data_IF_809876304078
#
_entry.id   IF_809876304078
#
_cell.length_a   1.000
_cell.length_b   1.000
_cell.length_c   1.000
_cell.angle_alpha   90.00
_cell.angle_beta   90.00
_cell.angle_gamma   90.00
#
_symmetry.space_group_name_H-M   'P 1'
#
loop_
_entity.id
_entity.type
_entity.pdbx_description
1 polymer ?
#
# COMPACT_ATOMS: atom_id res chain seq x y z
N UNK A 1 8.55 -7.14 -12.30
CA UNK A 1 7.77 -6.73 -11.44
C UNK A 1 7.32 -7.16 -10.12
N UNK A 2 6.51 -6.07 -9.60
CA UNK A 2 6.33 -6.71 -8.16
C UNK A 2 4.98 -6.28 -7.52
N UNK A 3 4.20 -7.29 -7.02
CA UNK A 3 2.80 -7.47 -6.89
C UNK A 3 3.32 -7.39 -5.21
N UNK A 4 2.14 -6.59 -4.88
CA UNK A 4 1.75 -5.91 -3.43
C UNK A 4 0.01 -6.49 -2.73
N UNK A 5 -0.31 -6.37 -1.78
CA UNK A 5 -1.41 -6.00 -1.39
C UNK A 5 -1.52 -4.87 -0.10
N UNK A 6 -2.06 -3.45 0.43
CA UNK A 6 -2.44 -3.33 1.23
C UNK A 6 -3.40 -3.78 1.62
N UNK A 7 -2.96 -3.40 3.23
CA UNK A 7 -3.99 -3.21 4.37
C UNK A 7 -3.97 -2.48 5.09
N UNK A 8 -5.26 -1.93 5.58
CA UNK A 8 -5.43 -0.63 6.80
C UNK A 8 -6.08 -1.34 8.18
N UNK A 9 -4.93 -1.12 9.17
CA UNK A 9 -5.49 -1.90 10.45
C UNK A 9 -6.21 -0.69 11.41
N UNK A 10 -5.97 0.86 10.83
CA UNK A 10 -6.56 1.63 11.79
C UNK A 10 -7.95 2.43 11.33
N UNK A 11 -8.38 2.39 10.10
CA UNK A 11 -9.50 2.93 9.35
C UNK A 11 -10.45 3.57 10.29
N UNK A 12 -10.95 2.67 11.13
CA UNK A 12 -12.26 2.95 11.97
C UNK A 12 -11.85 3.83 13.11
N UNK A 13 -10.72 4.24 13.23
CA UNK A 13 -10.19 5.76 13.95
C UNK A 13 -10.72 6.88 13.45
N UNK A 14 -10.84 6.92 11.88
CA UNK A 14 -11.11 7.45 11.21
C UNK A 14 -12.67 7.71 10.34
N UNK A 15 -13.48 7.40 11.29
CA UNK A 15 -15.06 7.52 10.79
C UNK A 15 -15.70 8.08 9.62
N UNK A 16 -15.06 9.34 10.19
CA UNK A 16 -16.11 10.58 9.19
C UNK A 16 -15.27 10.69 7.35
N UNK A 17 -14.74 10.03 7.50
CA UNK A 17 -14.08 9.93 5.55
C UNK A 17 -14.44 8.93 5.00
N UNK A 18 -14.82 7.62 5.52
CA UNK A 18 -14.64 6.84 4.76
C UNK A 18 -16.20 5.92 5.37
N UNK A 19 -17.20 5.03 3.86
CA UNK A 19 -18.12 4.63 4.06
C UNK A 19 -18.27 2.90 3.85
N UNK A 20 -18.80 2.05 4.15
CA UNK A 20 -19.08 0.70 3.85
C UNK A 20 -18.50 0.43 2.39
N UNK A 21 -19.25 0.95 1.71
CA UNK A 21 -18.13 1.13 0.05
C UNK A 21 -17.38 1.33 -0.19
N UNK A 22 -16.58 2.70 0.75
CA UNK A 22 -14.66 2.95 0.27
C UNK A 22 -13.68 2.14 1.12
N UNK A 23 -14.29 0.90 1.87
CA UNK A 23 -13.44 0.34 2.63
C UNK A 23 -14.02 -1.08 3.21
N UNK A 24 -13.22 -1.75 2.90
CA UNK A 24 -13.59 -3.35 3.71
C UNK A 24 -13.01 -3.18 5.95
N UNK A 25 -13.22 -4.46 5.91
CA UNK A 25 -13.03 -4.30 8.25
C UNK A 25 -11.59 -4.37 7.77
N UNK A 26 -11.07 -3.56 8.99
CA UNK A 26 -9.30 -3.87 9.26
C UNK A 26 -9.13 -4.91 9.48
N UNK A 27 -8.16 -5.30 8.69
CA UNK A 27 -7.05 -6.28 8.56
C UNK A 27 -7.13 -7.22 7.36
N UNK A 28 -8.66 -6.64 6.55
CA UNK A 28 -8.84 -7.19 5.17
C UNK A 28 -7.94 -6.43 3.94
N UNK A 29 -7.75 -7.25 3.24
CA UNK A 29 -7.23 -6.36 2.07
C UNK A 29 -8.02 -5.04 1.18
N UNK A 30 -6.97 -3.37 1.60
CA UNK A 30 -8.06 -3.08 0.91
C UNK A 30 -7.92 -2.31 -0.79
N UNK A 31 -6.91 -2.98 -0.59
CA UNK A 31 -6.24 -2.51 -2.31
C UNK A 31 -5.05 -3.54 -2.38
N UNK A 32 -5.23 -4.35 -3.99
CA UNK A 32 -3.72 -4.55 -4.61
C UNK A 32 -3.14 -3.91 -5.60
N UNK A 33 -1.91 -4.13 -5.89
CA UNK A 33 -1.02 -3.40 -6.97
C UNK A 33 -0.28 -4.37 -7.74
N UNK A 34 0.65 -3.74 -8.06
CA UNK A 34 1.59 -4.20 -9.34
C UNK A 34 2.35 -2.69 -9.83
N UNK A 35 3.69 -3.29 -9.40
CA UNK A 35 5.22 -2.03 -9.75
C UNK A 35 5.41 -2.77 -11.28
N UNK A 36 5.39 -2.29 -12.28
CA UNK A 36 6.38 -2.71 -13.64
C UNK A 36 7.33 -2.36 -13.42
N UNK A 37 7.83 -3.54 -14.59
CA UNK A 37 9.76 -3.26 -14.84
C UNK A 37 10.11 -1.57 -15.03
N UNK A 38 9.36 -0.78 -15.41
CA UNK A 38 9.82 0.60 -15.31
C UNK A 38 9.12 1.49 -14.47
N UNK A 39 9.28 1.17 -13.11
CA UNK A 39 8.96 1.34 -11.89
C UNK A 39 7.43 2.21 -12.10
N UNK A 40 6.32 2.49 -13.30
CA UNK A 40 5.24 2.66 -13.39
C UNK A 40 4.05 1.50 -12.43
N UNK A 41 3.35 2.08 -11.49
CA UNK A 41 2.12 1.41 -10.40
C UNK A 41 0.75 1.51 -11.14
N UNK A 42 0.09 -0.12 -10.96
CA UNK A 42 -0.96 -0.10 -10.96
C UNK A 42 -1.44 -0.16 -9.58
N UNK A 43 -2.79 0.41 -8.81
CA UNK A 43 -3.83 -0.02 -7.94
C UNK A 43 -4.56 -0.55 -7.99
N UNK A 44 -5.23 -1.93 -7.94
CA UNK A 44 -6.98 -1.94 -7.73
C UNK A 44 -7.52 -2.49 -6.31
N UNK A 45 -8.48 -1.34 -6.09
CA UNK A 45 -8.73 -1.42 -4.73
C UNK A 45 -10.40 -2.59 -4.64
N UNK A 46 -10.27 -3.43 -3.52
CA UNK A 46 -11.03 -4.56 -3.45
C UNK A 46 -12.25 -4.39 -2.81
N UNK A 47 -12.71 -2.92 -2.59
CA UNK A 47 -13.64 -2.60 -1.70
C UNK A 47 -14.83 -2.58 -2.57
N UNK A 48 -16.28 -2.30 -2.57
CA UNK A 48 -17.18 -1.91 -2.98
C UNK A 48 -17.09 -0.96 -4.25
N UNK A 49 -17.08 0.25 -3.76
CA UNK A 49 -16.80 0.87 -4.85
C UNK A 49 -15.10 0.92 -5.22
N UNK A 50 -15.00 -0.74 -6.16
CA UNK A 50 -14.05 -0.88 -6.91
C UNK A 50 -13.27 0.61 -8.05
N UNK A 51 -11.79 0.45 -7.84
CA UNK A 51 -11.58 1.22 -9.11
C UNK A 51 -10.40 0.90 -9.51
N UNK A 52 -9.82 0.86 -10.81
CA UNK A 52 -8.88 0.33 -10.95
C UNK A 52 -8.03 2.17 -11.26
N UNK A 53 -6.60 2.42 -10.79
CA UNK A 53 -5.66 3.64 -10.89
C UNK A 53 -4.28 2.98 -11.82
N UNK A 54 -3.72 4.16 -12.48
CA UNK A 54 -2.52 3.77 -12.88
C UNK A 54 -1.51 5.16 -12.47
N UNK A 55 -0.35 4.78 -12.12
CA UNK A 55 0.35 5.84 -11.56
C UNK A 55 1.62 5.42 -12.47
N UNK A 56 2.83 7.17 -12.38
CA UNK A 56 3.46 7.26 -13.03
C UNK A 56 5.00 6.90 -12.11
N UNK A 57 4.97 6.60 -10.90
CA UNK A 57 5.59 5.26 -9.90
C UNK A 57 4.84 4.79 -8.69
N UNK A 58 5.52 3.69 -8.18
CA UNK A 58 5.15 3.39 -7.35
C UNK A 58 4.95 4.57 -5.93
N UNK A 59 6.21 4.99 -5.84
CA UNK A 59 6.44 6.27 -4.71
C UNK A 59 5.28 7.52 -4.95
N UNK A 60 5.00 7.79 -6.16
CA UNK A 60 4.27 8.42 -5.98
C UNK A 60 2.56 8.23 -5.81
N UNK A 61 2.19 7.06 -6.11
CA UNK A 61 0.91 5.99 -5.45
C UNK A 61 0.80 6.35 -3.93
N UNK A 62 1.84 6.01 -3.35
CA UNK A 62 2.20 6.00 -2.04
C UNK A 62 2.05 6.93 -1.27
N UNK A 63 2.59 8.04 -2.45
CA UNK A 63 2.60 9.50 -1.45
C UNK A 63 0.40 9.90 -1.20
N UNK A 64 0.13 9.39 -1.87
CA UNK A 64 -1.48 9.61 -2.07
C UNK A 64 -2.31 8.73 -1.48
N UNK A 65 -1.64 7.46 -1.43
CA UNK A 65 -2.44 5.99 -0.73
C UNK A 65 -1.92 5.27 -0.03
N UNK A 66 -0.70 6.02 0.60
CA UNK A 66 -0.08 5.21 1.57
C UNK A 66 -0.20 5.36 3.20
N UNK A 67 -0.84 6.44 3.29
CA UNK A 67 -1.54 7.15 4.61
C UNK A 67 -1.42 6.66 5.97
N UNK A 68 -0.44 6.31 6.36
CA UNK A 68 -0.05 5.55 7.84
C UNK A 68 -0.63 6.04 8.82
N UNK A 69 -1.00 7.05 9.08
CA UNK A 69 -2.32 7.12 9.85
C UNK A 69 -3.58 6.03 9.39
N UNK A 70 -3.64 5.57 8.37
CA UNK A 70 -4.96 4.48 8.35
C UNK A 70 -4.33 3.53 9.34
N UNK A 71 -2.86 3.10 9.58
CA UNK A 71 -2.54 2.03 9.63
C UNK A 71 -2.11 1.31 8.55
N UNK A 72 -1.39 1.77 7.65
CA UNK A 72 -1.41 1.24 6.10
C UNK A 72 -0.20 0.71 6.01
N UNK A 73 -0.43 -0.39 5.82
CA UNK A 73 0.83 -1.86 5.72
C UNK A 73 0.58 -2.98 4.25
N UNK A 74 1.58 -2.60 3.76
CA UNK A 74 2.15 -3.13 2.61
C UNK A 74 2.89 -4.65 2.26
N UNK A 75 2.67 -5.14 1.97
CA UNK A 75 2.76 -7.07 1.47
C UNK A 75 3.14 -7.13 0.19
N UNK A 76 4.62 -7.31 0.15
CA UNK A 76 4.81 -7.58 -1.53
C UNK A 76 4.70 -9.41 -1.59
N UNK A 77 4.70 -9.71 -2.68
CA UNK A 77 4.65 -11.15 -2.70
C UNK A 77 5.67 -11.84 -3.93
N UNK A 78 6.37 -11.17 -4.42
CA UNK A 78 7.82 -11.64 -5.31
C UNK A 78 8.55 -11.50 -4.39
N UNK A 79 9.60 -13.19 -4.48
CA UNK A 79 11.02 -12.80 -3.78
C UNK A 79 11.68 -11.59 -3.87
N UNK A 80 12.53 -11.46 -3.01
CA UNK A 80 13.55 -10.30 -2.53
C UNK A 80 14.75 -10.54 -3.87
N UNK A 81 14.32 -9.98 -5.24
CA UNK A 81 15.44 -9.49 -5.96
C UNK A 81 16.15 -8.45 -5.53
N UNK A 82 17.44 -8.64 -5.32
CA UNK A 82 18.29 -6.89 -4.88
C UNK A 82 17.45 -5.95 -5.77
N UNK A 83 17.02 -4.87 -5.39
CA UNK A 83 16.62 -3.51 -6.24
C UNK A 83 18.05 -3.03 -6.13
N UNK A 84 18.33 -2.35 -7.58
CA UNK A 84 19.37 -1.57 -8.20
C UNK A 84 19.40 -0.61 -7.45
N UNK A 85 18.35 0.14 -6.37
CA UNK A 85 18.18 1.29 -5.81
C UNK A 85 19.05 1.71 -4.30
N UNK A 86 20.05 2.00 -4.80
CA UNK A 86 21.09 2.98 -3.41
C UNK A 86 20.05 3.10 -2.59
N UNK A 87 20.45 2.94 -1.32
CA UNK A 87 20.21 3.45 0.45
C UNK A 87 19.52 4.17 0.88
N UNK A 88 18.41 4.68 0.22
CA UNK A 88 17.46 6.38 0.67
C UNK A 88 16.12 5.71 1.48
N UNK A 89 15.33 4.68 0.89
CA UNK A 89 13.95 3.94 1.64
C UNK A 89 13.89 2.69 2.57
N UNK A 90 14.91 1.79 2.09
CA UNK A 90 14.78 0.79 2.99
C UNK A 90 15.14 0.77 4.26
N UNK A 91 15.66 1.79 4.69
CA UNK A 91 16.38 2.35 6.50
C UNK A 91 14.90 2.48 6.98
N UNK A 92 13.80 2.65 6.67
CA UNK A 92 12.50 3.10 6.88
C UNK A 92 11.74 2.40 7.20
N UNK A 93 11.70 0.99 6.86
CA UNK A 93 10.55 -0.29 6.72
C UNK A 93 11.32 -1.51 7.03
N UNK A 94 12.69 -1.83 6.77
CA UNK A 94 13.32 -2.83 7.73
C UNK A 94 13.28 -3.08 9.22
N UNK A 95 12.31 -2.94 9.98
CA UNK A 95 12.46 -4.18 11.00
C UNK A 95 11.54 -3.87 12.06
N UNK A 96 10.70 -4.67 12.61
CA UNK A 96 9.21 -3.95 13.36
C UNK A 96 10.26 -4.27 14.66
N UNK A 97 10.45 -3.83 14.83
CA UNK A 97 11.08 -3.25 16.45
C UNK A 97 9.83 -2.39 16.93
N UNK A 98 9.19 -2.78 17.91
CA UNK A 98 8.12 -2.14 18.62
C UNK A 98 8.99 -0.93 19.48
N UNK A 99 8.34 0.45 19.28
CA UNK A 99 9.14 1.38 19.90
C UNK A 99 7.86 1.55 20.82
N UNK A 100 7.68 1.27 22.41
CA UNK A 100 7.07 2.12 23.25
C UNK A 100 7.35 3.47 23.01
#
# INVERSE_FOLDING_TARGET
MKRFTAYRDDMDTHHATHNSDQKNPEGEAQYEGIIFTDGTCAIRWLTAAASTSVWASFCTAMKVHGHPEYGTRIVFHDEPEPLPWDDDIASKYETGDMLL
#
